data_IF_261069160777
#
_entry.id   IF_261069160777
#
_cell.length_a   1.000
_cell.length_b   1.000
_cell.length_c   1.000
_cell.angle_alpha   90.00
_cell.angle_beta   90.00
_cell.angle_gamma   90.00
#
_symmetry.space_group_name_H-M   'P 1'
#
loop_
_entity.id
_entity.type
_entity.pdbx_description
1 polymer ?
#
# COMPACT_ATOMS: atom_id res chain seq x y z
N UNK A 1 7.59 11.38 -32.69
CA UNK A 1 7.45 10.10 -32.42
C UNK A 1 6.03 10.49 -31.13
N UNK A 2 6.54 11.01 -30.28
CA UNK A 2 5.98 11.66 -28.96
C UNK A 2 4.86 12.14 -29.74
N UNK A 3 3.95 12.88 -31.03
CA UNK A 3 2.77 13.39 -30.90
C UNK A 3 1.82 12.43 -31.55
N UNK A 4 2.35 10.87 -32.17
CA UNK A 4 1.75 10.21 -32.25
C UNK A 4 1.14 9.61 -31.09
N UNK A 5 1.76 8.85 -30.35
CA UNK A 5 1.20 8.18 -29.15
C UNK A 5 0.73 8.91 -28.02
N UNK A 6 0.87 10.54 -28.14
CA UNK A 6 -0.55 11.43 -27.28
C UNK A 6 -1.27 11.22 -27.91
N UNK A 7 -1.44 11.48 -29.03
CA UNK A 7 -2.84 11.48 -29.91
C UNK A 7 -3.63 9.71 -30.12
N UNK A 8 -2.77 8.66 -29.82
CA UNK A 8 -3.38 7.28 -29.68
C UNK A 8 -3.94 7.01 -28.12
N UNK A 9 -3.26 8.11 -27.18
CA UNK A 9 -3.93 8.10 -25.72
C UNK A 9 -5.07 8.70 -25.69
N UNK A 10 -5.47 10.14 -26.04
CA UNK A 10 -6.17 10.30 -26.72
C UNK A 10 -7.85 9.56 -27.43
N UNK A 11 -7.47 9.00 -28.25
CA UNK A 11 -8.60 8.68 -29.13
C UNK A 11 -8.87 7.67 -27.98
N UNK A 12 -8.10 6.62 -27.59
CA UNK A 12 -8.53 5.48 -26.00
C UNK A 12 -9.10 6.18 -25.07
N UNK A 13 -8.81 7.29 -24.59
CA UNK A 13 -9.92 7.88 -23.58
C UNK A 13 -10.99 8.67 -24.05
N UNK A 14 -11.22 8.99 -25.08
CA UNK A 14 -12.51 9.51 -25.91
C UNK A 14 -13.31 8.00 -25.91
N UNK A 15 -12.72 7.47 -26.26
CA UNK A 15 -13.55 5.38 -26.48
C UNK A 15 -13.93 5.32 -25.42
N UNK A 16 -13.17 5.39 -24.37
CA UNK A 16 -14.17 4.90 -23.05
C UNK A 16 -14.98 5.84 -22.08
N UNK A 17 -15.21 7.01 -22.57
CA UNK A 17 -15.99 8.13 -21.87
C UNK A 17 -17.15 7.34 -22.86
N UNK A 18 -17.21 7.69 -24.37
CA UNK A 18 -18.28 7.08 -24.94
C UNK A 18 -19.24 5.80 -24.41
N UNK A 19 -18.52 4.61 -24.08
CA UNK A 19 -18.77 3.46 -23.15
C UNK A 19 -19.87 3.51 -22.03
N UNK A 20 -18.75 4.32 -20.85
CA UNK A 20 -19.43 4.90 -20.01
C UNK A 20 -20.56 5.19 -19.88
N UNK A 21 -20.51 6.73 -20.44
CA UNK A 21 -22.20 7.56 -20.92
C UNK A 21 -23.37 6.66 -21.35
N UNK A 22 -23.03 5.71 -22.02
CA UNK A 22 -23.94 4.48 -22.61
C UNK A 22 -24.72 3.62 -21.75
N UNK A 23 -23.39 3.45 -20.61
CA UNK A 23 -23.81 2.33 -19.86
C UNK A 23 -24.24 3.00 -18.87
N UNK A 24 -23.93 4.15 -17.78
CA UNK A 24 -24.75 4.68 -16.89
C UNK A 24 -26.12 5.08 -17.65
N UNK A 25 -26.56 5.06 -18.82
CA UNK A 25 -27.74 5.23 -19.62
C UNK A 25 -29.21 4.32 -19.60
N UNK A 26 -28.38 3.03 -19.40
CA UNK A 26 -28.82 1.49 -19.43
C UNK A 26 -29.27 1.58 -18.08
N UNK A 27 -28.45 1.64 -17.06
CA UNK A 27 -28.39 1.74 -15.59
C UNK A 27 -29.51 2.77 -14.61
N UNK A 28 -29.63 3.42 -15.25
CA UNK A 28 -30.44 4.56 -14.92
C UNK A 28 -31.90 3.75 -15.58
N UNK A 29 -31.98 3.58 -16.58
CA UNK A 29 -33.23 2.78 -17.30
C UNK A 29 -33.52 1.60 -16.50
N UNK A 30 -32.46 0.93 -15.99
CA UNK A 30 -32.71 -0.16 -15.41
C UNK A 30 -33.54 0.18 -13.93
N UNK A 31 -32.86 1.02 -13.39
CA UNK A 31 -33.38 1.54 -12.24
C UNK A 31 -34.49 1.77 -11.96
N UNK A 32 -35.12 3.06 -13.00
CA UNK A 32 -36.45 3.47 -13.01
C UNK A 32 -37.50 2.21 -13.39
N UNK A 33 -36.87 1.17 -13.66
CA UNK A 33 -37.50 -0.01 -13.81
C UNK A 33 -37.83 -0.45 -12.97
N UNK A 34 -37.00 -0.58 -12.03
CA UNK A 34 -36.95 -2.02 -10.89
C UNK A 34 -37.56 -1.12 -9.27
N UNK A 35 -38.12 0.41 -9.93
CA UNK A 35 -38.58 1.41 -9.05
C UNK A 35 -40.13 1.04 -9.50
N UNK A 36 -40.60 0.99 -10.53
CA UNK A 36 -41.55 0.95 -11.44
C UNK A 36 -42.77 -0.51 -11.03
N UNK A 37 -41.83 -1.52 -10.79
CA UNK A 37 -41.85 -2.83 -10.25
C UNK A 37 -42.28 -2.84 -8.67
N UNK A 38 -41.46 -2.30 -8.06
CA UNK A 38 -42.05 -2.22 -6.46
C UNK A 38 -43.08 -1.54 -6.43
N UNK A 39 -43.55 -0.24 -6.86
CA UNK A 39 -44.33 0.22 -6.10
C UNK A 39 -46.17 -0.72 -6.92
N UNK A 40 -46.18 -1.23 -7.46
CA UNK A 40 -47.23 -2.54 -8.50
C UNK A 40 -47.32 -3.55 -7.44
N UNK A 41 -46.47 -3.54 -6.56
CA UNK A 41 -46.64 -5.11 -5.55
C UNK A 41 -47.25 -4.56 -4.32
N UNK A 42 -46.91 -3.08 -3.99
CA UNK A 42 -47.33 -2.83 -2.38
C UNK A 42 -49.03 -1.85 -2.94
N UNK A 43 -49.58 -1.84 -3.43
CA UNK A 43 -51.16 -1.47 -3.90
C UNK A 43 -51.98 -3.04 -4.13
N UNK A 44 -51.31 -4.31 -3.94
CA UNK A 44 -52.40 -5.31 -4.34
C UNK A 44 -53.15 -6.08 -2.67
N UNK A 45 -52.82 -5.28 -1.66
CA UNK A 45 -53.17 -6.31 -0.43
C UNK A 45 -54.02 -4.50 0.47
N UNK A 46 -55.45 -4.91 -0.08
CA UNK A 46 -56.60 -4.20 0.82
C UNK A 46 -57.75 -5.19 0.79
N UNK A 47 -57.83 -5.97 2.00
CA UNK A 47 -59.37 -6.21 2.37
C UNK A 47 -59.95 -7.79 1.71
N UNK A 48 -59.47 -8.98 2.29
CA UNK A 48 -60.99 -9.94 2.70
C UNK A 48 -61.11 -10.14 4.45
N UNK A 49 -62.24 -10.30 4.72
CA UNK A 49 -62.76 -9.93 6.39
C UNK A 49 -63.42 -11.51 6.17
N UNK A 50 -63.88 -12.29 7.59
CA UNK A 50 -63.95 -12.70 8.30
C UNK A 50 -65.74 -13.50 7.78
N UNK A 51 -65.73 -14.69 7.79
CA UNK A 51 -66.36 -15.57 8.86
C UNK A 51 -66.81 -16.59 8.44
N UNK A 52 -66.66 -17.85 9.97
CA UNK A 52 -67.52 -18.56 9.92
C UNK A 52 -67.27 -20.05 9.30
N UNK A 53 -67.41 -20.87 10.18
CA UNK A 53 -68.00 -21.85 10.87
C UNK A 53 -67.30 -23.21 10.20
N UNK A 54 -67.02 -24.51 10.87
CA UNK A 54 -67.06 -25.48 11.16
C UNK A 54 -68.33 -26.70 10.88
N UNK A 55 -67.88 -27.70 10.29
CA UNK A 55 -67.35 -29.05 11.28
C UNK A 55 -67.23 -30.29 10.62
N UNK A 56 -66.26 -31.30 11.18
CA UNK A 56 -65.58 -32.42 10.77
C UNK A 56 -65.95 -33.30 9.78
N UNK A 57 -65.18 -33.90 9.64
CA UNK A 57 -65.20 -35.37 9.08
C UNK A 57 -65.03 -36.10 7.46
N UNK A 58 -63.86 -36.62 7.56
CA UNK A 58 -63.35 -37.79 6.43
C UNK A 58 -62.18 -37.76 6.26
N UNK A 59 -61.54 -38.58 6.78
CA UNK A 59 -60.29 -39.53 6.41
C UNK A 59 -60.21 -40.09 4.99
N UNK A 60 -59.55 -39.92 3.99
CA UNK A 60 -58.86 -41.03 2.60
C UNK A 60 -57.69 -40.25 2.44
N UNK A 61 -56.94 -41.38 3.22
CA UNK A 61 -55.94 -41.34 2.54
C UNK A 61 -55.23 -41.31 1.01
N UNK A 62 -54.59 -40.49 -0.48
CA UNK A 62 -54.04 -40.88 -0.94
C UNK A 62 -52.69 -40.78 -1.12
N UNK A 63 -51.68 -41.76 -1.40
CA UNK A 63 -50.35 -41.19 -1.56
C UNK A 63 -50.21 -40.52 -2.99
N UNK A 64 -49.56 -39.29 -3.27
CA UNK A 64 -48.82 -39.05 -4.47
C UNK A 64 -47.67 -38.64 -3.95
N UNK A 65 -46.85 -39.32 -5.23
CA UNK A 65 -45.55 -38.73 -4.91
C UNK A 65 -45.61 -37.49 -5.98
N UNK A 66 -44.96 -36.19 -5.33
CA UNK A 66 -44.49 -35.14 -5.81
C UNK A 66 -43.55 -35.26 -6.15
N UNK A 67 -42.27 -34.92 -6.55
CA UNK A 67 -41.04 -34.86 -7.44
C UNK A 67 -41.16 -33.43 -6.11
N UNK A 68 -40.13 -33.38 -5.42
CA UNK A 68 -38.85 -32.42 -4.93
C UNK A 68 -38.82 -31.94 -5.96
N UNK A 69 -38.92 -30.81 -6.54
CA UNK A 69 -38.20 -29.70 -7.65
C UNK A 69 -36.91 -28.56 -6.90
N UNK A 70 -35.98 -29.34 -6.72
CA UNK A 70 -34.79 -28.69 -6.03
C UNK A 70 -34.52 -27.58 -6.56
N UNK A 71 -35.03 -26.62 -6.11
CA UNK A 71 -35.25 -24.90 -6.01
C UNK A 71 -33.72 -24.39 -6.13
N UNK A 72 -32.33 -24.80 -6.41
CA UNK A 72 -31.19 -23.94 -6.60
C UNK A 72 -31.56 -22.65 -6.51
N UNK A 73 -31.27 -22.53 -5.06
CA UNK A 73 -31.35 -20.85 -5.19
C UNK A 73 -30.07 -20.15 -5.97
N UNK A 74 -30.16 -19.28 -6.90
CA UNK A 74 -29.09 -18.49 -8.00
C UNK A 74 -28.17 -18.51 -6.92
N UNK A 75 -26.94 -18.84 -7.35
CA UNK A 75 -25.72 -18.94 -6.39
C UNK A 75 -25.46 -17.70 -7.00
N UNK A 76 -25.04 -16.55 -5.64
CA UNK A 76 -24.84 -15.01 -6.71
C UNK A 76 -23.13 -15.34 -6.41
N UNK A 77 -22.97 -14.91 -8.09
CA UNK A 77 -21.40 -14.77 -8.28
C UNK A 77 -21.16 -13.93 -6.91
N UNK A 78 -19.92 -14.24 -6.80
CA UNK A 78 -19.11 -13.04 -5.66
C UNK A 78 -18.42 -11.40 -6.72
N UNK A 79 -18.48 -11.15 -6.44
CA UNK A 79 -18.49 -9.75 -7.37
C UNK A 79 -16.57 -9.55 -7.67
N UNK A 80 -16.12 -10.03 -8.64
CA UNK A 80 -14.95 -10.24 -9.10
C UNK A 80 -14.01 -8.48 -8.54
N UNK A 81 -13.30 -9.34 -7.81
CA UNK A 81 -12.29 -8.33 -7.15
C UNK A 81 -11.42 -6.86 -8.21
N UNK A 82 -11.43 -6.03 -7.68
CA UNK A 82 -11.44 -5.13 -8.27
C UNK A 82 -9.37 -5.31 -8.77
N UNK A 83 -8.68 -5.73 -8.27
CA UNK A 83 -7.22 -6.30 -8.71
C UNK A 83 -7.10 -7.62 -8.35
N UNK A 84 -6.35 -8.15 -9.50
CA UNK A 84 -5.53 -9.48 -9.54
C UNK A 84 -4.08 -9.70 -8.57
N UNK A 85 -3.36 -10.64 -8.43
CA UNK A 85 -2.47 -10.15 -7.81
C UNK A 85 -1.00 -10.47 -8.41
N UNK A 86 -0.25 -9.67 -8.84
CA UNK A 86 1.19 -9.12 -9.33
C UNK A 86 1.63 -10.58 -9.08
N UNK A 87 2.11 -11.09 -10.73
CA UNK A 87 2.74 -12.35 -11.47
C UNK A 87 4.25 -11.32 -11.28
N UNK A 88 5.17 -12.66 -11.06
CA UNK A 88 6.62 -12.72 -11.09
C UNK A 88 7.15 -11.91 -12.39
N UNK A 89 7.72 -11.15 -12.45
CA UNK A 89 8.37 -10.17 -13.90
C UNK A 89 9.28 -11.78 -14.01
N UNK A 90 9.77 -12.01 -15.23
CA UNK A 90 10.27 -12.62 -16.11
C UNK A 90 11.71 -12.80 -15.60
N UNK A 91 12.38 -11.44 -15.24
CA UNK A 91 13.51 -11.16 -14.52
C UNK A 91 13.56 -11.26 -12.84
N UNK A 92 12.13 -11.62 -12.42
CA UNK A 92 12.08 -11.72 -10.81
C UNK A 92 13.28 -12.29 -10.50
N UNK A 93 13.81 -11.77 -8.98
CA UNK A 93 14.72 -11.77 -7.97
C UNK A 93 14.28 -11.96 -6.72
N UNK A 94 15.09 -13.25 -6.54
CA UNK A 94 14.67 -13.71 -4.64
C UNK A 94 15.76 -12.29 -4.00
N UNK A 95 15.29 -11.31 -2.96
CA UNK A 95 15.88 -10.88 -2.55
C UNK A 95 16.71 -11.12 -1.50
N UNK A 96 17.80 -11.29 -1.66
CA UNK A 96 18.66 -11.62 -0.47
C UNK A 96 18.69 -10.76 0.33
N UNK A 97 18.73 -11.60 1.89
CA UNK A 97 18.67 -10.59 2.97
C UNK A 97 20.26 -10.29 3.90
N UNK A 98 21.01 -10.86 3.20
CA UNK A 98 22.06 -10.59 3.28
C UNK A 98 23.08 -8.97 3.71
N UNK A 99 23.23 -8.76 4.49
CA UNK A 99 23.50 -7.50 5.34
C UNK A 99 22.11 -6.55 5.46
N UNK A 100 20.79 -7.73 5.66
CA UNK A 100 19.21 -6.43 5.77
C UNK A 100 19.03 -7.43 6.91
N UNK A 101 18.31 -6.38 7.66
CA UNK A 101 17.89 -7.09 8.98
C UNK A 101 15.99 -7.17 8.94
N UNK A 102 15.37 -6.81 7.91
CA UNK A 102 13.98 -6.96 7.33
C UNK A 102 13.79 -8.69 7.27
N UNK A 103 12.90 -9.38 7.57
CA UNK A 103 12.28 -10.44 7.31
C UNK A 103 11.23 -10.48 6.22
N UNK A 104 10.85 -9.66 5.49
CA UNK A 104 9.92 -9.76 4.90
C UNK A 104 10.11 -8.60 4.07
N UNK A 105 10.05 -8.54 2.50
CA UNK A 105 10.33 -7.37 1.21
C UNK A 105 9.41 -7.47 0.36
N UNK A 106 9.33 -6.74 -0.39
CA UNK A 106 9.18 -6.74 -2.12
C UNK A 106 9.12 -5.66 -2.30
N UNK A 107 9.39 -5.88 -4.06
CA UNK A 107 9.49 -4.73 -5.22
C UNK A 107 8.46 -5.00 -5.76
N UNK A 108 7.57 -3.91 -6.16
CA UNK A 108 6.47 -4.00 -7.17
C UNK A 108 6.65 -2.81 -7.84
N UNK A 109 6.50 -3.42 -9.77
CA UNK A 109 5.94 -2.33 -10.51
C UNK A 109 4.89 -2.20 -10.61
N UNK A 110 4.12 -1.08 -10.71
CA UNK A 110 2.66 -0.86 -10.14
C UNK A 110 2.19 -0.89 -11.72
N UNK A 111 2.62 -0.37 -12.76
CA UNK A 111 2.36 0.38 -14.42
C UNK A 111 2.08 -1.16 -14.62
N UNK A 112 2.81 -2.47 -14.69
CA UNK A 112 2.45 -3.49 -15.13
C UNK A 112 2.12 -5.09 -14.64
N UNK A 113 1.89 -4.23 -12.77
CA UNK A 113 1.64 -5.38 -12.13
C UNK A 113 2.42 -6.58 -12.15
N UNK A 114 3.56 -6.10 -11.32
CA UNK A 114 4.82 -7.53 -11.51
C UNK A 114 5.38 -6.97 -10.63
N UNK A 115 5.70 -8.55 -10.13
CA UNK A 115 6.79 -8.23 -8.78
C UNK A 115 8.52 -8.39 -9.30
N UNK A 116 9.25 -7.45 -9.17
CA UNK A 116 10.83 -7.73 -9.51
C UNK A 116 11.45 -8.51 -8.18
N UNK A 117 11.43 -8.08 -7.22
CA UNK A 117 12.11 -8.65 -6.25
C UNK A 117 10.83 -9.31 -4.85
N UNK A 118 10.99 -10.08 -4.61
CA UNK A 118 10.79 -10.50 -3.22
C UNK A 118 11.28 -11.97 -2.46
N UNK A 119 10.70 -11.65 -1.26
CA UNK A 119 10.90 -12.97 -0.40
C UNK A 119 10.23 -12.63 1.02
N UNK A 120 9.86 -13.80 1.20
CA UNK A 120 8.85 -14.03 2.30
C UNK A 120 7.38 -13.12 2.38
N UNK A 121 7.19 -12.89 0.74
CA UNK A 121 6.84 -11.51 0.61
C UNK A 121 4.76 -11.93 0.67
N UNK A 122 4.61 -12.83 0.79
CA UNK A 122 3.26 -13.44 1.19
C UNK A 122 3.46 -14.05 2.27
N UNK A 123 4.03 -13.58 3.69
CA UNK A 123 3.61 -14.19 4.97
C UNK A 123 3.40 -13.27 5.71
N UNK A 124 1.97 -13.74 6.57
CA UNK A 124 1.47 -12.98 7.23
C UNK A 124 3.19 -12.31 8.25
N UNK A 125 2.28 -10.81 8.36
CA UNK A 125 3.02 -9.96 9.45
C UNK A 125 2.03 -8.97 10.31
N UNK A 126 2.39 -7.80 11.28
CA UNK A 126 1.53 -7.23 11.89
C UNK A 126 2.34 -5.72 10.90
N UNK A 127 1.10 -4.93 10.38
CA UNK A 127 1.71 -3.54 9.29
C UNK A 127 1.67 -2.81 10.03
N UNK A 128 1.66 -2.23 11.96
CA UNK A 128 1.59 -1.45 12.36
C UNK A 128 1.32 -0.07 11.81
N UNK A 129 2.07 0.81 12.11
CA UNK A 129 1.54 2.24 11.21
C UNK A 129 1.88 1.97 9.30
N UNK A 130 1.87 1.39 9.32
CA UNK A 130 1.41 1.25 7.37
C UNK A 130 -0.31 0.93 7.39
N UNK A 131 -0.94 0.52 8.41
CA UNK A 131 -2.39 0.48 8.48
C UNK A 131 -3.24 1.97 7.63
N UNK A 132 -2.49 2.67 7.84
CA UNK A 132 -2.81 4.57 7.82
C UNK A 132 -2.56 4.85 6.12
N UNK A 133 -1.94 3.82 5.52
CA UNK A 133 -1.87 4.22 4.37
C UNK A 133 -3.41 3.34 3.55
N UNK A 134 -3.82 2.71 4.01
CA UNK A 134 -5.30 2.33 4.22
C UNK A 134 -6.05 3.32 4.47
N UNK A 135 -6.30 3.36 5.78
CA UNK A 135 -7.08 4.84 6.31
C UNK A 135 -7.23 5.90 5.72
N UNK A 136 -6.08 6.26 4.93
CA UNK A 136 -6.05 7.44 4.31
C UNK A 136 -6.71 7.67 2.99
N UNK A 137 -6.66 5.95 2.28
CA UNK A 137 -7.31 5.63 1.03
C UNK A 137 -8.84 5.93 1.24
N UNK A 138 -9.53 5.04 2.56
CA UNK A 138 -10.68 5.04 2.47
C UNK A 138 -10.89 6.46 3.06
N UNK A 139 -10.28 7.43 3.70
CA UNK A 139 -10.74 8.79 3.77
C UNK A 139 -10.88 9.76 2.69
N UNK A 140 -9.89 9.48 1.28
CA UNK A 140 -9.67 10.36 0.32
C UNK A 140 -11.40 9.63 -0.87
N UNK A 141 -11.41 8.49 -0.61
CA UNK A 141 -12.73 7.90 -1.63
C UNK A 141 -14.11 8.25 -0.61
N UNK A 142 -14.12 8.69 0.62
CA UNK A 142 -15.69 9.19 0.82
C UNK A 142 -15.97 10.01 1.62
N UNK A 143 -14.58 11.20 1.29
CA UNK A 143 -14.07 12.61 1.22
C UNK A 143 -14.76 13.58 0.04
N UNK A 144 -15.83 14.21 -0.20
CA UNK A 144 -15.98 14.97 -1.29
C UNK A 144 -15.37 16.54 -1.14
N UNK A 145 -15.12 16.84 -0.03
CA UNK A 145 -14.28 18.12 0.18
C UNK A 145 -13.65 17.73 1.61
N UNK A 146 -12.41 17.82 0.65
CA UNK A 146 -11.08 17.66 2.40
C UNK A 146 -11.33 18.75 2.97
N UNK A 147 -11.51 20.02 2.55
CA UNK A 147 -12.11 21.35 3.54
C UNK A 147 -13.42 21.02 4.70
N UNK A 148 -14.14 20.01 4.85
CA UNK A 148 -14.92 19.59 5.57
C UNK A 148 -14.25 19.46 6.98
N UNK A 149 -14.50 19.63 7.84
CA UNK A 149 -14.44 19.52 9.23
C UNK A 149 -14.72 18.60 10.25
N UNK A 150 -14.13 18.17 11.45
CA UNK A 150 -14.07 17.29 12.30
C UNK A 150 -13.89 18.16 13.56
N UNK A 151 -14.64 17.78 14.66
CA UNK A 151 -14.39 18.34 15.97
C UNK A 151 -14.32 17.19 16.92
N UNK A 152 -13.60 17.07 17.64
CA UNK A 152 -12.60 16.04 18.39
C UNK A 152 -13.87 16.20 19.63
N UNK A 153 -13.82 15.04 20.60
CA UNK A 153 -14.46 14.75 21.11
C UNK A 153 -13.33 14.42 22.65
N UNK A 154 -13.83 14.44 23.69
CA UNK A 154 -13.11 13.91 24.67
C UNK A 154 -12.72 12.81 25.12
N UNK A 155 -14.05 11.93 24.81
CA UNK A 155 -13.72 10.41 24.47
C UNK A 155 -12.41 10.23 23.48
N UNK A 156 -12.41 10.84 22.50
CA UNK A 156 -11.65 10.26 21.42
C UNK A 156 -10.08 10.87 21.97
N UNK A 157 -9.90 11.40 22.55
CA UNK A 157 -8.62 12.21 22.87
C UNK A 157 -8.25 10.77 24.13
N UNK A 158 -9.26 10.86 25.05
CA UNK A 158 -8.76 9.62 25.96
C UNK A 158 -8.23 8.29 25.67
N UNK A 159 -9.27 7.76 24.76
CA UNK A 159 -8.93 6.71 24.45
C UNK A 159 -7.44 6.25 23.38
N UNK A 160 -6.70 7.41 23.68
CA UNK A 160 -5.20 7.53 22.66
C UNK A 160 -4.53 7.72 24.03
N UNK A 161 -4.71 8.31 24.84
CA UNK A 161 -4.00 8.27 26.28
C UNK A 161 -3.55 7.15 26.76
N UNK A 162 -4.47 6.32 26.36
CA UNK A 162 -4.46 5.09 27.22
C UNK A 162 -3.44 4.36 26.48
N UNK A 163 -3.31 4.07 25.08
CA UNK A 163 -2.41 3.78 24.11
C UNK A 163 -0.77 3.82 23.59
N UNK A 164 -0.32 4.45 24.49
CA UNK A 164 0.82 5.24 23.67
C UNK A 164 1.10 5.14 22.57
N UNK A 165 0.37 5.77 21.81
CA UNK A 165 0.47 5.68 20.34
C UNK A 165 0.96 7.28 20.00
N UNK A 166 1.75 7.38 18.60
CA UNK A 166 1.97 8.23 18.31
C UNK A 166 0.70 9.23 17.83
N UNK A 167 1.01 10.60 17.96
CA UNK A 167 -0.18 11.81 18.10
C UNK A 167 0.48 12.84 17.05
N UNK A 168 -0.25 13.58 16.33
CA UNK A 168 -0.53 14.72 15.55
C UNK A 168 -0.31 15.64 16.46
N UNK A 169 -1.27 15.77 17.46
CA UNK A 169 -1.47 16.54 18.88
C UNK A 169 -2.86 17.31 18.83
N UNK A 170 -3.58 17.24 17.99
CA UNK A 170 -4.95 17.41 18.25
C UNK A 170 -5.73 17.24 19.70
N UNK A 171 -6.48 18.10 19.75
CA UNK A 171 -6.92 18.59 20.92
C UNK A 171 -8.72 18.14 21.26
N UNK A 172 -9.15 17.69 22.48
CA UNK A 172 -10.41 17.73 22.87
C UNK A 172 -11.69 19.04 22.48
N UNK A 173 -12.29 19.12 22.14
CA UNK A 173 -13.20 20.01 21.10
C UNK A 173 -12.50 21.07 20.31
N UNK A 174 -11.38 20.75 19.37
CA UNK A 174 -10.46 21.24 18.64
C UNK A 174 -11.35 21.12 17.45
N UNK A 175 -11.70 21.78 16.57
CA UNK A 175 -12.03 21.73 14.90
C UNK A 175 -11.24 21.83 13.86
N UNK A 176 -11.04 20.61 13.03
CA UNK A 176 -9.74 20.87 11.99
C UNK A 176 -10.43 20.14 11.28
N UNK A 177 -9.82 20.42 9.76
CA UNK A 177 -10.01 20.28 8.57
C UNK A 177 -9.77 18.53 8.25
N UNK A 178 -10.52 17.95 7.24
CA UNK A 178 -10.19 16.21 7.10
C UNK A 178 -8.61 16.35 6.41
N UNK A 179 -8.25 17.46 5.50
CA UNK A 179 -6.83 18.05 4.85
C UNK A 179 -5.89 17.71 6.13
N UNK A 180 -6.38 18.83 7.19
CA UNK A 180 -5.22 18.39 8.53
C UNK A 180 -5.35 17.10 9.24
N UNK A 181 -6.34 16.40 9.18
CA UNK A 181 -6.36 15.30 9.78
C UNK A 181 -5.54 13.67 8.53
N UNK A 182 -5.98 14.22 7.23
CA UNK A 182 -4.90 13.11 6.33
C UNK A 182 -3.63 14.02 6.43
N UNK A 183 -2.73 14.89 6.57
CA UNK A 183 -1.34 14.69 6.77
C UNK A 183 -1.31 14.55 8.28
N UNK A 184 -2.18 14.70 9.40
CA UNK A 184 -1.54 14.31 10.55
C UNK A 184 -1.36 12.82 10.88
N UNK A 185 -2.32 11.89 9.75
CA UNK A 185 -2.27 10.77 9.99
C UNK A 185 -0.59 10.34 9.11
N UNK A 186 -0.31 10.73 8.13
CA UNK A 186 0.97 10.44 7.29
C UNK A 186 2.14 11.19 7.86
N UNK A 187 2.10 12.45 8.07
CA UNK A 187 3.56 12.98 8.48
C UNK A 187 3.91 12.28 9.83
N UNK A 188 3.32 12.53 10.75
CA UNK A 188 3.88 11.81 12.48
C UNK A 188 3.42 10.81 12.52
N UNK A 189 2.64 10.48 11.86
CA UNK A 189 1.89 8.76 11.80
C UNK A 189 0.37 9.03 13.26
N UNK A 190 0.13 10.13 13.50
CA UNK A 190 -1.01 10.58 14.37
C UNK A 190 -2.19 9.55 14.41
N UNK A 191 -2.29 9.23 15.45
CA UNK A 191 -3.36 7.98 16.02
C UNK A 191 -4.61 8.90 16.41
N UNK A 192 -4.33 10.14 16.48
CA UNK A 192 -5.77 10.74 16.96
C UNK A 192 -6.03 11.48 15.27
N UNK A 193 -5.31 11.97 14.30
CA UNK A 193 -5.10 11.99 13.29
C UNK A 193 -6.69 10.42 11.93
N UNK A 194 -6.28 9.36 12.82
CA UNK A 194 -6.30 8.14 12.01
C UNK A 194 -8.16 8.44 12.63
N UNK A 195 -7.96 8.42 13.89
CA UNK A 195 -9.64 8.21 14.70
C UNK A 195 -10.46 9.48 14.05
N UNK A 196 -9.64 10.63 14.40
CA UNK A 196 -10.45 11.91 13.73
C UNK A 196 -11.06 11.34 12.10
N UNK A 197 -10.37 11.29 11.37
CA UNK A 197 -10.72 10.35 9.63
C UNK A 197 -11.78 9.48 10.22
N UNK A 198 -11.75 8.61 11.04
CA UNK A 198 -12.48 7.00 11.01
C UNK A 198 -14.06 7.69 11.63
N UNK A 199 -14.19 8.68 12.29
CA UNK A 199 -14.93 8.92 12.83
C UNK A 199 -15.86 9.97 12.16
N UNK A 200 -15.17 11.04 11.02
CA UNK A 200 -15.53 11.68 10.04
C UNK A 200 -16.49 10.83 9.34
N UNK A 201 -15.79 9.73 8.60
CA UNK A 201 -16.35 8.75 7.70
C UNK A 201 -17.47 8.50 7.89
N UNK A 202 -17.16 7.31 9.22
CA UNK A 202 -17.96 6.14 9.38
C UNK A 202 -18.93 6.90 10.56
N UNK A 203 -18.74 7.56 11.45
CA UNK A 203 -19.42 7.87 12.26
C UNK A 203 -18.68 7.25 14.16
N UNK A 204 -18.08 6.29 13.77
CA UNK A 204 -16.97 5.49 14.73
C UNK A 204 -15.66 4.78 13.93
N UNK A 205 -14.72 4.42 14.68
CA UNK A 205 -13.45 3.76 13.88
C UNK A 205 -14.00 2.17 13.97
N UNK A 206 -14.83 1.58 15.20
CA UNK A 206 -15.78 0.53 14.30
C UNK A 206 -16.07 0.34 13.63
N UNK A 207 -17.02 1.15 12.64
CA UNK A 207 -18.35 1.40 11.40
C UNK A 207 -16.85 1.42 10.28
N UNK A 208 -15.99 2.05 10.61
CA UNK A 208 -14.92 2.39 9.32
C UNK A 208 -13.89 1.07 9.26
N UNK A 209 -13.26 0.44 10.54
CA UNK A 209 -12.68 -0.87 10.20
C UNK A 209 -13.52 -1.93 9.39
N UNK A 210 -15.34 -1.52 9.25
CA UNK A 210 -15.65 -2.28 8.72
C UNK A 210 -15.95 -1.88 6.90
N UNK A 211 -15.44 -0.40 6.72
CA UNK A 211 -15.18 -0.49 5.09
C UNK A 211 -13.75 -0.57 4.69
N UNK A 212 -12.62 -0.90 5.72
CA UNK A 212 -11.35 -0.86 5.23
C UNK A 212 -11.50 -2.46 5.42
N UNK A 213 -12.01 -3.42 6.13
CA UNK A 213 -12.07 -4.77 5.37
C UNK A 213 -13.02 -5.15 4.22
N UNK A 214 -14.09 -4.47 3.92
CA UNK A 214 -14.56 -4.15 2.84
C UNK A 214 -13.70 -4.30 1.99
N UNK A 215 -13.08 -2.95 2.10
CA UNK A 215 -11.89 -2.69 0.36
C UNK A 215 -10.76 -3.56 0.58
N UNK A 216 -10.26 -4.49 1.62
CA UNK A 216 -9.85 -5.66 1.34
C UNK A 216 -10.48 -6.26 0.49
N UNK A 217 -11.28 -6.88 1.02
CA UNK A 217 -12.18 -7.68 0.01
C UNK A 217 -12.34 -7.22 -1.48
N UNK A 218 -13.06 -5.70 -1.88
CA UNK A 218 -13.00 -5.45 -2.87
C UNK A 218 -11.83 -5.07 -3.54
N UNK A 219 -10.19 -5.27 -3.43
CA UNK A 219 -9.04 -5.25 -3.84
C UNK A 219 -8.59 -6.69 -3.84
N UNK A 220 -9.53 -7.93 -3.58
CA UNK A 220 -9.08 -9.30 -3.92
C UNK A 220 -7.68 -9.53 -2.70
N UNK A 221 -7.54 -9.00 -1.58
CA UNK A 221 -6.59 -8.94 -0.70
C UNK A 221 -6.99 -10.41 0.16
N UNK A 222 -5.96 -11.41 0.19
CA UNK A 222 -6.60 -12.46 0.77
C UNK A 222 -5.81 -12.42 2.22
N UNK A 223 -4.72 -11.85 2.49
CA UNK A 223 -3.92 -12.32 3.66
C UNK A 223 -3.45 -10.89 4.66
N UNK A 224 -5.04 -9.98 4.51
CA UNK A 224 -5.16 -8.70 5.15
C UNK A 224 -6.17 -8.69 5.87
N UNK A 225 -5.88 -8.14 7.30
CA UNK A 225 -7.31 -7.73 7.94
C UNK A 225 -6.83 -6.77 8.86
N UNK A 226 -7.88 -6.13 9.05
CA UNK A 226 -7.56 -4.48 10.12
C UNK A 226 -8.42 -4.73 11.19
N UNK A 227 -7.99 -4.44 12.59
CA UNK A 227 -8.65 -4.49 13.26
C UNK A 227 -8.68 -2.80 14.32
N UNK A 228 -8.00 -2.24 13.92
CA UNK A 228 -8.39 -0.55 13.92
C UNK A 228 -7.90 0.34 12.68
N UNK A 229 -7.90 1.75 12.83
CA UNK A 229 -7.92 2.18 11.58
C UNK A 229 -6.28 3.07 12.35
N UNK A 230 -5.47 2.88 13.18
CA UNK A 230 -4.27 3.18 13.42
C UNK A 230 -3.03 2.34 12.97
N UNK A 231 -3.26 0.95 13.27
CA UNK A 231 -2.02 -0.24 13.13
C UNK A 231 -1.48 -0.18 14.75
N UNK A 232 -2.28 0.26 15.48
CA UNK A 232 -2.30 -0.55 17.01
C UNK A 232 -2.09 -2.20 17.16
N UNK A 233 -1.29 -2.58 17.85
CA UNK A 233 -0.76 -4.21 17.70
C UNK A 233 -2.63 -4.58 18.53
N UNK A 234 -2.50 -5.53 17.50
CA UNK A 234 -3.75 -6.74 17.77
C UNK A 234 -3.55 -8.33 16.95
N UNK A 235 -4.06 -9.14 17.37
CA UNK A 235 -3.57 -10.57 17.19
C UNK A 235 -4.33 -10.54 15.61
N UNK A 236 -5.12 -10.24 15.73
CA UNK A 236 -5.95 -10.37 14.53
C UNK A 236 -5.81 -8.78 13.12
N UNK A 237 -4.67 -8.21 13.57
CA UNK A 237 -4.57 -6.92 13.00
C UNK A 237 -3.06 -7.49 11.90
N UNK A 238 -3.08 -7.76 10.78
CA UNK A 238 -2.23 -8.98 9.95
C UNK A 238 -2.12 -7.50 8.78
N UNK A 239 -1.26 -8.44 7.92
CA UNK A 239 -1.21 -8.32 6.55
C UNK A 239 0.20 -8.89 5.72
N UNK A 240 0.45 -8.49 4.44
CA UNK A 240 1.80 -9.02 4.18
C UNK A 240 2.27 -7.88 3.48
N UNK A 241 3.70 -7.98 3.36
CA UNK A 241 4.24 -7.00 1.92
C UNK A 241 3.65 -6.49 1.13
N UNK A 242 3.15 -7.90 0.62
CA UNK A 242 2.37 -7.60 -1.27
C UNK A 242 1.37 -7.41 -1.05
N UNK A 243 0.09 -7.39 0.07
CA UNK A 243 -1.09 -7.03 0.07
C UNK A 243 -0.81 -5.23 0.54
N UNK A 244 0.43 -5.10 1.24
CA UNK A 244 0.61 -3.61 1.14
C UNK A 244 0.97 -2.28 0.44
N UNK A 245 1.60 -3.52 -0.48
CA UNK A 245 2.54 -2.85 -1.74
C UNK A 245 1.46 -2.78 -3.00
N UNK A 246 0.51 -4.10 -2.90
CA UNK A 246 -1.03 -3.81 -4.19
C UNK A 246 -2.04 -2.64 -3.55
N UNK A 247 -1.94 -2.54 -1.83
CA UNK A 247 -2.84 -1.02 -1.21
C UNK A 247 -2.20 0.04 -2.05
N UNK A 248 -0.72 0.68 -1.71
CA UNK A 248 0.01 1.27 -2.20
C UNK A 248 -0.41 1.48 -3.85
N UNK A 249 -0.05 0.32 -4.35
CA UNK A 249 -0.60 0.76 -6.24
C UNK A 249 -2.02 0.87 -6.04
N UNK A 250 -3.00 0.87 -5.84
CA UNK A 250 -4.36 0.61 -5.80
C UNK A 250 -4.22 2.01 -5.44
N UNK A 251 -3.65 3.07 -4.66
CA UNK A 251 -4.14 4.66 -4.52
C UNK A 251 -2.87 5.22 -5.70
N UNK A 252 -1.74 4.85 -6.24
CA UNK A 252 -1.50 5.75 -7.18
C UNK A 252 -2.26 5.39 -8.31
N UNK A 253 -2.82 4.26 -9.14
CA UNK A 253 -3.60 4.14 -10.05
C UNK A 253 -5.00 4.17 -10.30
N UNK A 254 -5.94 5.11 -8.91
CA UNK A 254 -7.16 5.17 -8.71
C UNK A 254 -7.14 7.31 -9.01
N UNK A 255 -7.70 7.01 -10.43
CA UNK A 255 -7.60 8.52 -10.57
C UNK A 255 -8.05 9.58 -9.94
N UNK A 256 -9.32 9.16 -9.04
CA UNK A 256 -10.13 10.10 -7.66
C UNK A 256 -9.18 10.17 -7.02
N UNK A 257 -8.49 9.72 -6.47
CA UNK A 257 -7.54 9.89 -5.08
C UNK A 257 -6.02 10.18 -5.28
N UNK A 258 -5.17 9.40 -6.48
CA UNK A 258 -3.64 9.85 -6.94
C UNK A 258 -2.99 10.31 -6.56
N UNK A 259 -3.76 11.76 -7.13
CA UNK A 259 -2.90 13.19 -6.84
C UNK A 259 -2.91 13.63 -5.29
N UNK A 260 -4.09 13.79 -4.56
CA UNK A 260 -3.57 13.82 -3.54
C UNK A 260 -3.18 13.25 -2.52
N UNK A 261 -3.38 11.43 -3.02
CA UNK A 261 -2.70 10.63 -2.03
C UNK A 261 -1.06 11.12 -2.26
N UNK A 262 -0.58 10.75 -3.58
CA UNK A 262 0.61 11.40 -3.71
C UNK A 262 1.35 12.35 -3.21
N UNK A 263 0.56 14.10 -3.23
CA UNK A 263 0.70 14.93 -2.33
C UNK A 263 0.85 14.70 -0.45
N UNK A 264 0.18 14.39 -0.51
CA UNK A 264 0.34 13.91 1.51
C UNK A 264 1.45 12.82 1.27
N UNK A 265 1.85 11.95 0.73
CA UNK A 265 2.82 11.06 1.08
C UNK A 265 4.31 11.67 0.91
N UNK A 266 4.29 12.59 -0.19
CA UNK A 266 5.69 13.30 -0.69
C UNK A 266 5.82 14.37 0.26
N UNK A 267 5.42 14.94 0.95
CA UNK A 267 5.21 16.43 1.95
C UNK A 267 6.12 16.01 3.04
N UNK A 268 7.37 16.98 3.32
CA UNK A 268 8.23 16.61 3.96
C UNK A 268 7.72 17.54 5.14
N UNK A 269 6.77 18.70 4.98
CA UNK A 269 6.52 19.39 6.44
C UNK A 269 4.65 19.50 5.82
N UNK A 270 4.30 20.19 6.94
CA UNK A 270 2.76 20.59 6.76
C UNK A 270 2.58 21.30 7.87
N UNK A 271 2.42 22.49 7.63
CA UNK A 271 1.28 23.50 8.74
C UNK A 271 -0.56 23.24 8.86
N UNK A 272 -1.00 22.61 9.55
CA UNK A 272 -2.47 22.98 9.99
C UNK A 272 -2.93 24.00 10.21
N UNK A 273 -4.42 24.14 9.75
CA UNK A 273 -5.12 25.23 9.64
C UNK A 273 -5.34 25.71 10.86
N UNK A 274 -5.48 27.33 11.41
CA UNK A 274 -5.74 27.70 12.21
C UNK A 274 -6.53 27.13 12.82
N UNK A 275 -7.23 26.71 14.54
CA UNK A 275 -7.90 25.96 14.77
C UNK A 275 -8.30 26.73 16.12
N UNK A 276 -9.85 26.68 16.32
CA UNK A 276 -10.22 27.28 17.77
C UNK A 276 -9.51 26.73 19.09
N UNK A 277 -7.82 25.96 18.96
CA UNK A 277 -7.39 25.69 20.40
C UNK A 277 -5.78 25.88 19.45
N UNK A 278 -5.63 25.87 18.47
CA UNK A 278 -4.02 26.10 17.57
C UNK A 278 -4.29 27.46 16.65
N UNK A 279 -4.11 28.61 17.76
CA UNK A 279 -4.46 29.82 16.77
C UNK A 279 -3.45 29.86 15.52
N UNK A 280 -1.94 29.44 15.32
CA UNK A 280 -1.08 28.89 14.37
C UNK A 280 -0.58 28.06 13.63
N UNK A 281 -2.04 27.17 14.16
CA UNK A 281 -2.09 25.89 13.56
C UNK A 281 -0.79 24.70 14.33
N UNK A 282 -1.11 23.46 13.83
CA UNK A 282 0.34 22.46 14.42
C UNK A 282 1.50 21.96 13.81
N UNK A 283 2.46 22.20 13.54
CA UNK A 283 3.45 21.97 12.42
C UNK A 283 3.62 20.64 12.64
N UNK A 284 3.55 19.68 11.78
CA UNK A 284 3.66 18.39 11.53
C UNK A 284 5.11 18.36 10.37
N UNK A 285 5.85 17.05 10.87
CA UNK A 285 7.09 16.71 9.93
C UNK A 285 6.57 15.65 9.62
N UNK A 286 7.07 14.62 8.31
CA UNK A 286 7.18 13.85 7.98
C UNK A 286 8.57 13.10 8.07
N UNK A 287 8.16 12.10 8.91
CA UNK A 287 9.08 10.87 10.01
C UNK A 287 9.54 10.31 8.92
N UNK A 288 8.86 9.84 7.23
CA UNK A 288 9.50 8.69 6.28
C UNK A 288 10.44 10.24 5.57
N UNK A 289 10.40 11.11 5.59
CA UNK A 289 11.10 12.20 4.46
C UNK A 289 11.75 12.68 5.21
N UNK A 290 11.83 12.63 6.53
CA UNK A 290 13.18 13.27 7.78
C UNK A 290 14.36 11.91 7.83
N UNK A 291 13.61 10.60 7.31
CA UNK A 291 14.49 9.43 7.45
C UNK A 291 15.39 9.37 5.81
N UNK A 292 14.89 9.64 5.09
CA UNK A 292 15.36 9.69 3.50
C UNK A 292 15.72 11.01 3.01
N UNK A 293 16.00 11.97 3.90
CA UNK A 293 17.00 13.35 3.68
C UNK A 293 18.23 13.14 3.48
N UNK A 294 18.88 13.74 2.24
CA UNK A 294 20.22 12.99 1.71
C UNK A 294 20.38 11.84 0.80
N UNK A 295 19.66 11.32 0.73
CA UNK A 295 19.67 9.71 0.17
C UNK A 295 19.21 9.75 -1.24
N UNK A 296 19.58 9.65 -2.27
CA UNK A 296 19.07 9.03 -3.61
C UNK A 296 19.63 7.78 -4.16
N UNK A 297 18.72 7.27 -4.78
CA UNK A 297 19.38 6.36 -5.67
C UNK A 297 20.15 6.07 -7.39
N UNK A 298 21.24 5.69 -6.70
CA UNK A 298 22.17 5.67 -8.12
C UNK A 298 22.48 4.58 -7.98
N UNK A 299 22.47 3.39 -9.10
CA UNK A 299 22.39 2.34 -9.80
C UNK A 299 23.76 2.06 -10.39
N UNK A 300 23.89 2.50 -10.99
CA UNK A 300 25.31 2.83 -11.94
C UNK A 300 26.18 3.24 -11.84
N UNK A 301 25.93 3.99 -10.41
CA UNK A 301 27.52 4.66 -9.86
C UNK A 301 28.14 5.46 -10.43
N UNK A 302 26.86 6.20 -11.22
CA UNK A 302 27.96 7.69 -12.52
C UNK A 302 27.51 8.81 -11.56
N UNK A 303 26.91 8.88 -10.33
CA UNK A 303 26.70 10.14 -9.35
C UNK A 303 25.71 10.82 -9.51
N UNK A 304 24.71 10.34 -10.60
CA UNK A 304 23.34 10.91 -10.84
C UNK A 304 21.70 9.96 -9.95
N UNK A 305 21.35 10.30 -9.94
CA UNK A 305 19.93 9.70 -9.37
C UNK A 305 18.93 9.15 -10.55
N UNK A 306 19.10 7.59 -10.21
CA UNK A 306 18.20 7.04 -11.03
C UNK A 306 16.85 6.48 -10.94
N UNK A 307 16.50 7.04 -9.36
CA UNK A 307 15.01 6.94 -9.43
C UNK A 307 14.55 8.22 -8.23
N UNK A 308 13.57 8.69 -8.39
CA UNK A 308 12.88 10.10 -7.62
C UNK A 308 11.99 8.89 -6.32
N UNK A 309 12.44 9.39 -5.16
CA UNK A 309 12.20 8.59 -3.51
C UNK A 309 11.03 9.33 -3.95
N UNK A 310 9.62 9.44 -4.10
CA UNK A 310 8.11 10.14 -4.14
C UNK A 310 7.91 10.45 -2.62
N UNK A 311 8.05 9.32 -1.86
CA UNK A 311 7.75 9.02 -0.46
C UNK A 311 6.82 8.63 0.04
N UNK A 312 6.29 7.83 1.12
CA UNK A 312 5.79 6.44 1.58
C UNK A 312 5.45 6.68 3.19
N UNK A 313 5.71 5.67 3.61
CA UNK A 313 5.06 5.46 5.80
C UNK A 313 5.90 4.53 6.38
N UNK A 314 6.32 4.92 7.40
CA UNK A 314 6.81 4.32 8.19
C UNK A 314 5.76 3.24 9.68
N UNK A 315 6.50 2.29 9.94
CA UNK A 315 5.31 1.65 11.04
C UNK A 315 6.32 0.89 11.97
N UNK A 316 6.19 0.71 13.24
CA UNK A 316 6.56 -0.10 14.34
C UNK A 316 5.65 -0.09 15.44
N UNK A 317 5.76 -1.43 15.65
CA UNK A 317 5.05 -1.98 17.04
C UNK A 317 6.22 -2.88 18.09
N UNK A 318 6.44 -2.75 19.17
CA UNK A 318 7.22 -3.99 19.35
C UNK A 318 6.95 -5.26 18.88
N UNK A 319 5.77 -5.59 18.66
CA UNK A 319 5.39 -7.13 18.02
C UNK A 319 5.78 -7.03 16.51
N UNK A 320 5.62 -5.92 15.95
CA UNK A 320 5.63 -6.26 14.54
C UNK A 320 7.30 -5.82 14.06
N UNK A 321 8.26 -4.96 14.93
CA UNK A 321 9.31 -4.57 14.52
C UNK A 321 9.55 -3.36 13.91
N UNK A 322 10.37 -2.82 12.53
CA UNK A 322 10.42 -1.52 12.19
C UNK A 322 9.81 -1.91 10.60
N UNK A 323 8.50 -1.53 10.14
CA UNK A 323 8.33 -1.38 8.76
C UNK A 323 8.24 -0.23 7.55
N UNK A 324 8.51 -0.79 6.79
CA UNK A 324 8.32 0.66 5.69
C UNK A 324 7.59 0.37 4.51
N UNK A 325 7.95 1.37 3.71
CA UNK A 325 6.89 0.88 2.13
C UNK A 325 6.93 2.30 1.76
N UNK A 326 7.59 2.13 0.80
CA UNK A 326 8.07 3.36 -0.05
C UNK A 326 7.48 3.31 -1.61
N UNK A 327 7.17 4.76 -1.87
CA UNK A 327 7.28 4.84 -3.59
C UNK A 327 8.69 5.54 -4.48
N UNK A 328 8.52 5.14 -5.30
CA UNK A 328 9.81 5.35 -6.22
C UNK A 328 9.22 5.46 -7.89
N UNK A 329 9.88 6.31 -8.23
CA UNK A 329 9.52 7.04 -9.18
C UNK A 329 11.16 6.79 -10.19
N UNK A 330 10.64 5.73 -11.66
CA UNK A 330 11.70 6.24 -13.10
C UNK A 330 10.70 6.32 -14.02
N UNK A 331 11.19 7.64 -14.72
CA UNK A 331 10.48 8.07 -15.74
C UNK A 331 8.88 8.47 -15.45
N UNK A 332 8.06 7.53 -16.15
CA UNK A 332 6.43 7.61 -15.72
C UNK A 332 5.61 6.61 -14.57
N UNK A 333 7.19 5.77 -14.68
CA UNK A 333 6.61 4.18 -13.93
C UNK A 333 6.75 4.67 -12.29
N UNK A 334 5.90 3.92 -11.69
CA UNK A 334 6.07 3.82 -10.27
C UNK A 334 6.19 2.77 -9.34
N UNK A 335 7.19 2.37 -9.02
CA UNK A 335 7.53 0.94 -7.71
C UNK A 335 7.56 1.26 -6.18
N UNK A 336 7.01 0.27 -5.86
CA UNK A 336 6.38 0.24 -4.30
C UNK A 336 7.55 -1.12 -3.90
N UNK A 337 8.71 -0.69 -3.14
CA UNK A 337 9.40 -1.70 -2.24
C UNK A 337 8.78 -1.57 -0.64
N UNK A 338 7.84 -2.11 -0.40
CA UNK A 338 7.90 -2.73 1.20
C UNK A 338 8.51 -3.92 2.34
N UNK A 339 9.38 -3.12 3.30
CA UNK A 339 9.97 -4.08 3.92
C UNK A 339 9.00 -4.23 5.23
N UNK A 340 8.98 -5.45 6.11
CA UNK A 340 8.67 -5.78 7.32
C UNK A 340 9.81 -6.21 8.36
N UNK A 341 9.27 -6.17 9.64
CA UNK A 341 10.41 -6.81 11.00
C UNK A 341 11.97 -6.65 10.64
N UNK A 342 12.06 -5.14 10.42
CA UNK A 342 13.26 -4.99 10.37
C UNK A 342 13.74 -4.62 11.83
N UNK A 343 15.33 -4.37 12.57
CA UNK A 343 15.51 -4.45 13.85
C UNK A 343 15.80 -2.87 14.25
N UNK A 344 15.75 -1.87 13.91
CA UNK A 344 15.79 -0.45 14.16
C UNK A 344 15.29 0.66 13.01
N UNK A 345 15.06 1.27 13.30
CA UNK A 345 14.55 2.40 12.52
C UNK A 345 15.55 2.69 11.67
N UNK A 346 16.60 2.72 11.76
CA UNK A 346 18.14 3.36 10.44
C UNK A 346 17.79 2.02 9.57
N UNK A 347 17.99 0.49 10.35
CA UNK A 347 18.17 -0.86 9.41
C UNK A 347 17.01 -0.69 8.74
N UNK A 348 15.51 -0.61 8.97
CA UNK A 348 14.30 -0.13 7.66
C UNK A 348 14.12 0.76 7.09
N UNK A 349 15.20 1.56 7.23
CA UNK A 349 15.08 2.72 6.07
C UNK A 349 16.76 2.34 5.16
N UNK A 350 17.59 1.95 5.68
CA UNK A 350 18.34 1.02 5.23
C UNK A 350 18.74 -0.42 3.86
N UNK A 351 17.58 -0.83 4.69
CA UNK A 351 16.95 -2.07 4.03
C UNK A 351 16.24 -1.86 2.80
N UNK A 352 15.39 -0.97 3.06
CA UNK A 352 14.49 -0.73 1.95
C UNK A 352 15.13 -0.15 0.82
N UNK A 353 16.28 1.22 0.89
CA UNK A 353 16.77 1.44 -0.18
C UNK A 353 17.93 0.51 -0.90
N UNK A 354 18.69 -0.22 0.21
CA UNK A 354 19.57 -1.41 -0.55
C UNK A 354 18.40 -2.35 -1.10
N UNK A 355 17.02 -2.94 -0.73
CA UNK A 355 16.44 -3.46 -2.22
C UNK A 355 16.38 -2.52 -3.12
N UNK A 356 15.86 -1.12 -2.99
CA UNK A 356 15.70 -0.28 -4.45
C UNK A 356 16.84 0.06 -5.17
N UNK A 357 17.83 -0.06 -4.45
CA UNK A 357 19.23 -0.23 -5.09
C UNK A 357 19.76 -1.05 -6.06
N UNK A 358 19.33 -2.13 -5.50
CA UNK A 358 19.79 -3.62 -6.09
C UNK A 358 18.37 -4.32 -6.87
N UNK A 359 17.58 -3.74 -6.44
CA UNK A 359 16.53 -4.81 -7.73
C UNK A 359 15.31 -3.37 -8.27
N UNK A 360 15.23 -2.15 -8.37
CA UNK A 360 15.05 -1.06 -9.07
C UNK A 360 15.12 -1.32 -11.03
N UNK A 361 14.43 -1.62 -11.55
CA UNK A 361 15.30 -1.42 -13.35
C UNK A 361 16.29 -0.31 -13.42
N UNK A 362 17.37 -0.53 -13.92
CA UNK A 362 18.32 0.07 -15.25
C UNK A 362 17.59 0.69 -16.15
N UNK A 363 16.85 2.06 -16.85
CA UNK A 363 17.07 2.10 -18.38
C UNK A 363 18.30 2.93 -18.59
N UNK A 364 18.79 1.95 -19.08
CA UNK A 364 20.03 2.61 -20.32
C UNK A 364 19.68 3.34 -21.11
N UNK A 365 19.69 5.01 -20.25
CA UNK A 365 19.93 6.26 -21.30
C UNK A 365 20.19 5.89 -22.81
N UNK A 366 21.61 4.77 -22.83
CA UNK A 366 22.43 5.05 -23.81
C UNK A 366 21.42 4.57 -24.90
N UNK A 367 20.88 5.52 -25.63
CA UNK A 367 20.97 5.72 -27.32
C UNK A 367 20.13 4.10 -28.04
N UNK A 368 18.80 4.56 -28.59
CA UNK A 368 18.26 4.02 -29.72
C UNK A 368 18.96 4.97 -30.60
N UNK A 369 20.75 4.22 -31.06
CA UNK A 369 21.14 4.70 -32.55
C UNK A 369 21.53 3.30 -32.40
N UNK A 370 20.68 2.31 -33.18
CA UNK A 370 21.17 1.26 -34.12
C UNK A 370 19.75 0.74 -35.00
N UNK A 371 19.16 2.11 -35.80
CA UNK A 371 19.37 2.08 -37.07
C UNK A 371 20.39 2.18 -38.27
N UNK A 372 21.10 1.05 -38.39
CA UNK A 372 21.30 0.94 -39.95
C UNK A 372 21.96 -0.35 -39.94
N UNK A 373 21.86 -1.54 -40.97
CA UNK A 373 22.53 -2.25 -41.99
C UNK A 373 22.42 -3.53 -41.82
N UNK A 374 21.55 -4.07 -41.81
CA UNK A 374 21.83 -5.68 -43.04
C UNK A 374 22.62 -5.76 -43.88
N UNK A 375 23.84 -5.80 -44.03
CA UNK A 375 24.12 -6.42 -45.58
C UNK A 375 25.29 -7.43 -44.91
N UNK A 376 25.09 -8.72 -45.90
CA UNK A 376 25.51 -10.11 -45.44
C UNK A 376 26.81 -9.70 -46.52
N UNK A 377 27.73 -10.46 -46.20
CA UNK A 377 28.82 -11.09 -46.76
C UNK A 377 29.31 -12.63 -46.19
N UNK A 378 29.28 -13.59 -46.73
CA UNK A 378 29.99 -14.98 -46.68
C UNK A 378 31.41 -15.09 -46.52
N UNK A 379 32.80 -16.06 -46.00
CA UNK A 379 33.65 -16.72 -46.48
C UNK A 379 35.00 -15.92 -46.05
N UNK A 380 35.69 -16.24 -44.79
CA UNK A 380 36.59 -17.41 -45.56
C UNK A 380 37.33 -17.65 -43.99
N UNK A 381 37.63 -19.08 -44.07
CA UNK A 381 38.56 -19.64 -42.80
C UNK A 381 40.02 -19.17 -43.11
N UNK A 382 40.77 -19.09 -41.67
CA UNK A 382 41.59 -19.45 -41.74
C UNK A 382 42.19 -20.18 -40.46
N UNK A 383 42.57 -21.12 -40.40
CA UNK A 383 42.91 -21.82 -38.84
C UNK A 383 44.65 -21.19 -38.74
N UNK A 384 44.98 -20.91 -37.79
CA UNK A 384 46.37 -20.62 -37.06
C UNK A 384 46.59 -21.05 -35.50
N UNK A 385 47.37 -22.28 -36.05
CA UNK A 385 47.63 -22.95 -34.53
C UNK A 385 48.75 -22.56 -34.00
N UNK A 386 48.73 -22.20 -32.46
CA UNK A 386 50.01 -21.69 -31.98
C UNK A 386 50.36 -22.45 -30.32
N UNK A 387 50.86 -23.06 -30.14
CA UNK A 387 51.28 -24.11 -28.81
C UNK A 387 51.99 -23.41 -27.92
N UNK A 388 51.46 -23.36 -26.80
CA UNK A 388 52.16 -22.81 -25.10
C UNK A 388 53.71 -23.47 -25.54
N UNK A 389 54.55 -22.27 -24.14
CA UNK A 389 55.59 -22.70 -23.82
C UNK A 389 55.67 -22.11 -22.72
N UNK A 390 56.94 -22.07 -21.73
CA UNK A 390 56.49 -22.52 -20.29
C UNK A 390 57.10 -21.62 -19.16
N UNK A 391 56.47 -22.22 -18.15
CA UNK A 391 57.07 -21.66 -16.73
C UNK A 391 58.21 -21.63 -16.84
N UNK A 392 58.59 -20.73 -15.80
CA UNK A 392 59.94 -20.60 -14.93
C UNK A 392 59.58 -19.48 -13.58
N UNK A 393 59.72 -20.84 -12.18
CA UNK A 393 60.27 -20.57 -11.09
C UNK A 393 61.30 -20.34 -10.86
N UNK A 394 61.51 -18.84 -10.19
CA UNK A 394 62.50 -18.96 -8.70
C UNK A 394 61.96 -17.59 -7.58
N UNK A 395 61.48 -18.77 -6.55
CA UNK A 395 62.07 -18.35 -5.06
C UNK A 395 62.78 -17.17 -4.74
N UNK A 396 62.33 -16.34 -3.88
CA UNK A 396 62.91 -17.24 -2.05
C UNK A 396 62.91 -15.52 -1.30
N UNK A 397 62.52 -15.63 0.00
CA UNK A 397 62.97 -15.32 1.06
C UNK A 397 61.90 -14.54 1.92
N UNK A 398 61.61 -14.72 2.80
CA UNK A 398 61.44 -14.27 4.31
C UNK A 398 62.39 -13.03 4.67
N UNK A 399 61.49 -12.36 5.41
CA UNK A 399 61.69 -12.09 7.17
C UNK A 399 61.10 -11.71 7.82
N UNK A 400 61.63 -12.11 9.18
CA UNK A 400 60.60 -11.96 10.11
C UNK A 400 60.54 -10.12 10.78
N UNK A 401 59.46 -9.86 11.65
CA UNK A 401 59.62 -9.42 12.91
C UNK A 401 58.92 -8.67 13.47
N UNK A 402 58.20 -9.34 14.84
CA UNK A 402 57.60 -8.98 15.94
C UNK A 402 56.85 -8.16 16.19
N UNK A 403 56.15 -8.71 17.10
CA UNK A 403 54.72 -7.99 17.85
C UNK A 403 55.17 -7.09 18.76
N UNK A 404 54.89 -5.98 19.45
CA UNK A 404 54.89 -5.98 20.83
C UNK A 404 53.33 -5.62 21.37
N UNK A 405 52.68 -6.67 22.37
CA UNK A 405 51.52 -6.38 23.38
C UNK A 405 51.98 -5.50 24.39
N UNK A 406 50.94 -4.52 24.96
CA UNK A 406 50.68 -3.59 26.10
C UNK A 406 49.51 -3.93 26.51
N UNK A 407 49.28 -4.76 27.29
CA UNK A 407 47.84 -4.31 28.18
C UNK A 407 48.34 -3.22 28.48
N UNK A 408 47.03 -2.38 29.32
CA UNK A 408 47.13 -1.39 30.79
C UNK A 408 45.34 -1.17 30.36
N UNK A 409 45.02 -1.83 31.51
CA UNK A 409 43.71 -1.65 31.87
C UNK A 409 43.83 -0.09 33.24
N UNK A 410 42.52 0.49 32.73
CA UNK A 410 42.37 1.47 33.75
C UNK A 410 40.70 1.83 34.22
N UNK A 411 40.50 1.77 35.44
CA UNK A 411 39.27 1.84 36.07
C UNK A 411 38.34 2.99 36.20
N UNK A 412 37.23 2.53 36.37
CA UNK A 412 36.11 3.41 36.80
C UNK A 412 36.26 4.17 37.82
N UNK A 413 35.64 5.46 37.82
CA UNK A 413 34.97 5.98 39.56
C UNK A 413 33.47 6.26 39.26
N UNK A 414 32.83 5.43 39.65
CA UNK A 414 30.91 5.58 40.08
C UNK A 414 31.45 6.95 40.92
N UNK A 415 30.44 7.68 40.70
CA UNK A 415 29.38 8.83 41.15
C UNK A 415 28.05 8.75 41.32
N UNK A 416 28.13 9.11 42.60
CA UNK A 416 26.22 8.83 43.03
C UNK A 416 25.12 10.27 42.51
N UNK A 417 23.99 9.35 42.29
CA UNK A 417 23.02 10.67 42.70
C UNK A 417 22.76 11.12 43.73
N UNK A 418 21.90 12.28 44.18
CA UNK A 418 20.98 12.59 45.40
C UNK A 418 19.76 12.99 44.95
N UNK A 419 18.92 12.74 45.24
CA UNK A 419 17.52 13.10 45.01
C UNK A 419 17.10 13.86 44.69
#
# INVERSE_FOLDING_TARGET
MMKKLKMKRMTKIAGNYAGNAALCAILIMIMLLAIGTAALVVTGRTSINENQNMPANGVVSFADESSAVDQQEPVQEEPKALMEYPEKDYEFQKISFDGLTAKYGVLLDCENNKIYAGKNYKKKAYPASLTKLMTVIIALENCDDISDTYKFTKSDIKSLSDANASVAGFSAGEKVTVEDLLYGAMLPSGADATLGLANYVAGSEKEFVKLMNAKVKELGLTSTHFSNASGLHDDDHYSTVLDMAMIVEYALNNDKISDEFIKIISAKDYTTYKSNKHEAGIPLSSIFMSRYDGFYIDRDEDGKEDADIIGGKTGFTDESGYSLASVYKIEDTYYVCVTMKSTTAETATSDNLTIAERYLPVYDLLGDDSSSSSESSAESSSTVDVTPAPIDQTESNQDTSTVPDSSAADSIPNDEVPM
#
